data_IF_644303550857
#
_entry.id   IF_644303550857
#
_cell.length_a   1.000
_cell.length_b   1.000
_cell.length_c   1.000
_cell.angle_alpha   90.00
_cell.angle_beta   90.00
_cell.angle_gamma   90.00
#
_symmetry.space_group_name_H-M   'P 1'
#
loop_
_entity.id
_entity.type
_entity.pdbx_description
1 polymer ?
#
# COMPACT_ATOMS: atom_id res chain seq x y z
N UNK A 1 35.02 15.09 31.15
CA UNK A 1 33.97 13.99 30.91
C UNK A 1 33.46 13.73 29.72
N UNK A 2 33.68 12.53 28.86
CA UNK A 2 33.19 11.80 27.74
C UNK A 2 31.78 11.99 27.63
N UNK A 3 31.12 12.45 26.86
CA UNK A 3 30.12 12.85 27.39
C UNK A 3 28.77 13.09 25.84
N UNK A 4 29.75 12.90 24.71
CA UNK A 4 29.01 13.09 23.64
C UNK A 4 29.18 11.69 23.10
N UNK A 5 28.84 10.63 22.98
CA UNK A 5 28.78 9.22 22.12
C UNK A 5 28.40 10.40 20.47
N UNK A 6 29.81 10.76 19.83
CA UNK A 6 29.52 11.61 18.53
C UNK A 6 28.85 10.63 17.61
N UNK A 7 28.88 11.57 16.40
CA UNK A 7 28.21 10.86 14.92
C UNK A 7 29.74 9.89 15.15
N UNK A 8 30.82 10.21 15.18
CA UNK A 8 31.81 8.87 14.95
C UNK A 8 31.24 7.62 15.23
N UNK A 9 31.30 7.45 17.01
CA UNK A 9 31.12 6.59 17.46
C UNK A 9 29.74 6.21 17.30
N UNK A 10 28.67 6.56 16.98
CA UNK A 10 27.37 5.90 16.26
C UNK A 10 27.70 5.46 14.57
N UNK A 11 28.46 5.96 13.66
CA UNK A 11 29.18 5.51 12.57
C UNK A 11 30.00 4.26 12.68
N UNK A 12 30.89 4.09 13.45
CA UNK A 12 31.40 2.85 14.21
C UNK A 12 30.52 1.74 14.30
N UNK A 13 29.55 1.76 15.15
CA UNK A 13 28.35 1.17 15.52
C UNK A 13 27.29 0.63 14.35
N UNK A 14 27.05 1.88 13.97
CA UNK A 14 26.57 1.38 12.38
C UNK A 14 27.53 0.32 11.47
N UNK A 15 28.41 0.84 11.29
CA UNK A 15 29.39 0.27 10.37
C UNK A 15 29.81 -1.37 11.00
N UNK A 16 29.50 -1.96 12.04
CA UNK A 16 29.50 -3.24 12.71
C UNK A 16 28.05 -3.66 12.19
N UNK A 17 26.95 -3.31 12.41
CA UNK A 17 25.51 -3.87 12.23
C UNK A 17 25.45 -4.12 10.66
N UNK A 18 25.66 -3.45 9.86
CA UNK A 18 25.84 -3.38 8.30
C UNK A 18 26.91 -4.37 8.35
N UNK A 19 28.08 -4.77 8.33
CA UNK A 19 28.91 -6.00 8.60
C UNK A 19 27.71 -7.54 8.60
N UNK A 20 27.08 -7.30 9.67
CA UNK A 20 26.74 -8.80 10.11
C UNK A 20 24.65 -8.58 9.49
N UNK A 21 24.17 -7.64 9.36
CA UNK A 21 22.92 -7.38 8.89
C UNK A 21 23.42 -7.11 7.16
N UNK A 22 24.56 -6.64 6.57
CA UNK A 22 24.28 -5.92 5.09
C UNK A 22 24.00 -4.98 4.98
N UNK A 23 24.69 -3.99 3.80
CA UNK A 23 24.02 -2.10 3.95
C UNK A 23 22.71 -2.58 3.40
N UNK A 24 22.14 -3.73 2.83
CA UNK A 24 21.18 -3.49 1.67
C UNK A 24 19.61 -4.10 2.67
N UNK A 25 19.91 -4.48 4.22
CA UNK A 25 18.70 -4.55 4.16
C UNK A 25 18.46 -3.93 5.74
N UNK A 26 19.41 -3.12 6.15
CA UNK A 26 18.86 -1.59 7.06
C UNK A 26 17.98 -0.82 6.47
N UNK A 27 18.08 -0.39 4.75
CA UNK A 27 16.81 0.39 4.54
C UNK A 27 15.83 -0.26 4.02
N UNK A 28 15.78 -1.87 3.85
CA UNK A 28 14.80 -2.71 3.61
C UNK A 28 13.80 -2.42 4.49
N UNK A 29 14.30 -2.79 6.54
CA UNK A 29 13.87 -2.81 6.95
C UNK A 29 12.85 -1.77 7.40
N UNK A 30 14.14 -0.66 7.33
CA UNK A 30 13.63 0.79 7.66
C UNK A 30 12.67 1.38 7.12
N UNK A 31 12.22 0.81 5.43
CA UNK A 31 11.55 1.55 4.72
C UNK A 31 9.79 0.62 5.31
N UNK A 32 9.98 -0.51 5.65
CA UNK A 32 8.70 -1.36 6.45
C UNK A 32 8.66 -0.31 7.20
N UNK A 33 9.22 -0.11 8.52
CA UNK A 33 9.31 0.80 9.75
C UNK A 33 9.05 1.82 9.62
N UNK A 34 9.51 2.61 8.93
CA UNK A 34 9.22 3.88 8.54
C UNK A 34 7.52 3.86 8.17
N UNK A 35 7.13 3.06 7.02
CA UNK A 35 5.42 3.26 6.74
C UNK A 35 4.38 2.44 7.86
N UNK A 36 5.32 1.99 8.39
CA UNK A 36 4.24 1.68 9.91
C UNK A 36 4.20 2.54 11.17
N UNK A 37 5.56 3.36 11.51
CA UNK A 37 5.49 4.63 11.92
C UNK A 37 4.68 5.82 11.70
N UNK A 38 4.66 6.12 9.99
CA UNK A 38 4.09 7.03 9.46
C UNK A 38 2.45 6.69 9.69
N UNK A 39 2.15 5.68 9.23
CA UNK A 39 0.98 4.98 9.83
C UNK A 39 0.39 5.66 11.24
N UNK A 40 1.46 5.04 12.51
CA UNK A 40 0.91 5.25 13.59
C UNK A 40 0.93 6.68 14.26
N UNK A 41 1.73 7.67 13.47
CA UNK A 41 1.85 8.55 13.89
C UNK A 41 0.51 9.66 13.16
N UNK A 42 0.41 9.06 12.22
CA UNK A 42 -1.19 9.81 11.80
C UNK A 42 -2.30 9.25 12.46
N UNK A 43 -2.33 8.19 12.77
CA UNK A 43 -3.43 7.50 13.66
C UNK A 43 -3.33 8.10 14.89
N UNK A 44 -2.56 7.94 15.63
CA UNK A 44 -1.86 9.09 16.73
C UNK A 44 -2.47 10.81 16.46
N UNK A 45 -2.29 10.87 15.97
CA UNK A 45 -1.86 12.68 15.48
C UNK A 45 -3.61 13.25 14.69
N UNK A 46 -4.42 12.18 14.29
CA UNK A 46 -5.50 12.29 13.88
C UNK A 46 -5.30 13.02 12.28
N UNK A 47 -4.05 12.39 11.34
CA UNK A 47 -3.54 13.66 10.25
C UNK A 47 -4.02 12.61 9.06
N UNK A 48 -5.09 12.78 8.26
CA UNK A 48 -5.34 12.03 7.35
C UNK A 48 -4.68 12.64 6.21
N UNK A 49 -3.20 12.05 5.77
CA UNK A 49 -2.86 12.85 4.79
C UNK A 49 -2.99 11.96 3.77
N UNK A 50 -4.47 12.35 2.45
CA UNK A 50 -4.52 11.56 1.03
C UNK A 50 -3.26 11.78 0.62
N UNK A 51 -2.56 11.03 0.60
CA UNK A 51 -0.68 11.24 0.05
C UNK A 51 -1.43 10.37 -1.54
N UNK A 52 -2.43 9.96 -2.40
CA UNK A 52 -2.23 9.89 -4.02
C UNK A 52 -1.58 10.65 -4.73
N UNK A 53 -0.31 11.28 -4.98
CA UNK A 53 0.20 11.49 -6.18
C UNK A 53 1.72 11.81 -5.58
N UNK A 54 2.61 11.74 -6.51
CA UNK A 54 3.83 11.67 -6.90
C UNK A 54 5.00 10.34 -6.00
N UNK A 55 5.07 9.49 -6.95
CA UNK A 55 6.25 9.25 -7.66
C UNK A 55 5.90 8.32 -9.04
N UNK A 56 5.67 9.24 -10.32
CA UNK A 56 5.44 9.34 -11.43
C UNK A 56 7.50 8.37 -11.88
N UNK A 57 6.93 7.31 -12.09
CA UNK A 57 7.78 6.33 -13.26
C UNK A 57 6.56 5.62 -14.17
N UNK A 58 6.09 6.12 -15.07
CA UNK A 58 5.45 5.23 -15.68
C UNK A 58 6.32 4.38 -16.70
N UNK A 59 6.35 3.00 -16.28
CA UNK A 59 6.43 2.24 -16.56
C UNK A 59 5.41 1.38 -17.55
N UNK A 60 5.76 2.38 -18.80
CA UNK A 60 4.59 1.85 -20.46
C UNK A 60 5.02 0.25 -20.09
N UNK A 61 4.32 -0.59 -20.14
CA UNK A 61 3.97 -1.90 -20.52
C UNK A 61 3.37 -2.61 -20.52
N UNK A 62 1.54 -2.66 -20.93
CA UNK A 62 0.34 -3.17 -21.47
C UNK A 62 -0.41 -2.18 -22.29
N UNK A 63 0.27 -1.86 -23.49
CA UNK A 63 -0.61 -1.92 -24.63
C UNK A 63 -1.57 -2.43 -24.76
N UNK A 64 -2.84 -2.08 -24.24
CA UNK A 64 -3.87 -2.51 -25.05
C UNK A 64 -5.03 -1.02 -24.95
N UNK A 65 -4.40 -0.28 -26.10
CA UNK A 65 -5.27 0.62 -26.79
C UNK A 65 -5.54 0.53 -28.58
N UNK A 66 -6.82 0.17 -28.73
CA UNK A 66 -7.74 1.29 -29.60
C UNK A 66 -9.07 1.76 -29.36
N UNK A 67 -9.68 2.48 -28.85
CA UNK A 67 -10.55 3.12 -29.66
C UNK A 67 -11.88 2.58 -30.31
N UNK A 68 -12.68 2.37 -29.34
CA UNK A 68 -14.37 2.01 -30.17
C UNK A 68 -15.67 2.70 -29.30
N UNK A 69 -16.21 3.88 -29.74
CA UNK A 69 -17.08 4.70 -28.25
C UNK A 69 -18.54 3.75 -28.89
N UNK A 70 -19.11 4.42 -27.75
CA UNK A 70 -20.64 3.42 -27.47
C UNK A 70 -21.10 2.14 -27.27
N UNK A 71 -21.19 1.84 -26.31
CA UNK A 71 -22.61 1.40 -25.88
C UNK A 71 -22.80 1.74 -24.51
N UNK A 72 -23.31 3.19 -24.29
CA UNK A 72 -24.23 2.92 -22.86
C UNK A 72 -25.83 3.34 -23.37
N UNK A 73 -26.55 2.05 -22.55
CA UNK A 73 -27.80 2.40 -22.53
C UNK A 73 -28.23 1.06 -21.93
N UNK A 74 -29.35 1.23 -20.99
CA UNK A 74 -30.21 1.45 -19.68
C UNK A 74 -30.51 0.55 -19.03
N UNK A 75 -30.87 0.46 -17.76
CA UNK A 75 -31.84 0.12 -17.03
C UNK A 75 -32.99 -1.12 -18.01
N UNK A 76 -32.88 -2.13 -17.58
CA UNK A 76 -34.21 -2.58 -17.78
C UNK A 76 -34.63 -4.25 -17.10
N UNK A 77 -35.04 -4.06 -15.71
CA UNK A 77 -36.28 -4.57 -14.88
C UNK A 77 -36.55 -6.12 -15.79
N UNK A 78 -36.85 -6.99 -15.53
CA UNK A 78 -37.73 -8.48 -14.97
C UNK A 78 -37.01 -9.05 -14.28
N UNK A 79 -37.46 -9.23 -13.27
CA UNK A 79 -38.34 -9.90 -12.70
C UNK A 79 -38.11 -11.84 -12.68
N UNK A 80 -37.41 -12.21 -11.65
CA UNK A 80 -38.22 -13.65 -11.74
C UNK A 80 -38.44 -14.35 -10.10
N UNK A 81 -39.65 -14.25 -10.04
CA UNK A 81 -40.26 -14.39 -8.72
C UNK A 81 -40.08 -15.94 -7.94
N UNK A 82 -39.84 -15.26 -6.67
CA UNK A 82 -39.97 -16.04 -5.38
C UNK A 82 -41.46 -16.94 -5.80
N UNK A 83 -41.21 -18.01 -5.88
CA UNK A 83 -42.57 -19.09 -5.44
C UNK A 83 -41.71 -20.29 -5.13
N UNK A 84 -41.62 -20.57 -4.26
CA UNK A 84 -41.49 -22.37 -3.36
C UNK A 84 -42.80 -22.54 -3.21
N UNK A 85 -43.80 -23.20 -4.15
CA UNK A 85 -44.49 -23.84 -3.97
C UNK A 85 -44.65 -24.92 -2.46
N UNK A 86 -45.13 -24.45 -1.60
CA UNK A 86 -46.08 -25.55 -0.80
C UNK A 86 -47.11 -26.56 -1.88
N UNK A 87 -46.98 -27.59 -1.07
CA UNK A 87 -48.18 -28.52 -1.90
C UNK A 87 -47.19 -29.38 -2.91
N UNK A 88 -46.79 -30.82 -2.63
CA UNK A 88 -47.09 -31.91 -3.55
C UNK A 88 -46.81 -33.01 -2.33
N UNK A 89 -47.86 -33.78 -1.48
CA UNK A 89 -48.20 -35.07 -1.55
C UNK A 89 -46.51 -36.02 -1.95
N UNK A 90 -46.35 -36.83 -1.17
CA UNK A 90 -45.86 -38.34 -1.29
C UNK A 90 -45.60 -38.38 0.44
#
# INVERSE_FOLDING_TARGET
MPGFVGVPELLILLLVVLIFFGPKRLPEMGRSLGKGLREFKDSVTGEHKDDQTLAGLPTATHTHEPVAPEEVVPETIVSEPVRHEDDSLT
#
